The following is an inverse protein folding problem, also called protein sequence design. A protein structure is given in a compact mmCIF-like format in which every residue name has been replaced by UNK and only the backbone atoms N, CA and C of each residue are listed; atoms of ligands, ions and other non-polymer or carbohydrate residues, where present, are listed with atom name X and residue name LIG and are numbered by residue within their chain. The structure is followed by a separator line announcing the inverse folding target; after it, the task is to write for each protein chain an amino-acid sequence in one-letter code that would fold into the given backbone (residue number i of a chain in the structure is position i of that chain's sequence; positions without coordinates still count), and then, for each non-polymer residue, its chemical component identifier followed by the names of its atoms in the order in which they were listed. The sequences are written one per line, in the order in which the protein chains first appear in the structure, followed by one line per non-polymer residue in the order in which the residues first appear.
data_IF_690296206471
#
_entry.id   IF_690296206471
#
_cell.length_a   1.000
_cell.length_b   1.000
_cell.length_c   1.000
_cell.angle_alpha   90.00
_cell.angle_beta   90.00
_cell.angle_gamma   90.00
#
_symmetry.space_group_name_H-M   'P 1'
#
loop_
_entity.id
_entity.type
_entity.pdbx_description
1 polymer ?
#
# COMPACT_ATOMS: atom_id res chain seq x y z
N UNK A 1 22.49 26.22 32.97
CA UNK A 1 21.30 26.02 31.55
C UNK A 1 20.52 24.71 32.31
N UNK A 2 19.17 25.17 32.19
CA UNK A 2 18.33 24.05 32.29
C UNK A 2 18.43 23.56 31.17
N UNK A 3 18.07 22.28 31.41
CA UNK A 3 18.22 21.16 30.05
C UNK A 3 16.73 21.39 29.33
N UNK A 4 16.45 22.02 28.36
CA UNK A 4 15.45 22.40 27.47
C UNK A 4 14.47 21.24 27.80
N UNK A 5 13.21 21.38 27.94
CA UNK A 5 11.90 20.58 27.82
C UNK A 5 11.87 19.50 27.04
N UNK A 6 12.32 18.23 27.16
CA UNK A 6 12.19 17.05 26.40
C UNK A 6 10.74 16.99 25.82
N UNK A 7 10.67 17.67 24.69
CA UNK A 7 8.75 17.68 23.86
C UNK A 7 9.42 15.81 23.70
N UNK A 8 8.08 15.44 24.30
CA UNK A 8 7.59 14.26 23.75
C UNK A 8 7.04 13.66 21.67
N UNK A 9 7.38 15.02 21.54
CA UNK A 9 6.86 15.46 20.10
C UNK A 9 7.99 15.74 19.55
N UNK A 10 8.04 14.93 18.18
CA UNK A 10 9.34 16.03 17.37
C UNK A 10 8.78 17.00 16.79
N UNK A 11 9.59 17.88 16.23
CA UNK A 11 9.44 19.47 15.53
C UNK A 11 9.45 18.44 14.02
N UNK A 12 10.07 17.61 13.51
CA UNK A 12 10.26 17.08 12.08
C UNK A 12 9.91 15.97 12.35
N UNK A 13 9.32 15.09 11.95
CA UNK A 13 9.34 13.46 11.77
C UNK A 13 9.44 12.86 10.29
N UNK A 14 10.29 11.87 10.43
CA UNK A 14 10.87 11.45 8.92
C UNK A 14 9.94 9.82 9.10
N UNK A 15 9.28 9.48 8.21
CA UNK A 15 8.49 8.22 7.94
C UNK A 15 8.94 7.84 7.09
N UNK A 16 9.40 6.21 7.21
CA UNK A 16 10.55 5.43 6.64
C UNK A 16 8.95 3.92 7.03
N UNK A 17 9.54 2.79 5.94
CA UNK A 17 9.28 1.55 6.84
C UNK A 17 10.38 0.52 5.92
N UNK A 18 10.40 -0.72 6.71
CA UNK A 18 11.67 -1.46 6.67
C UNK A 18 10.88 -2.44 5.72
N UNK A 19 9.26 -2.81 5.67
CA UNK A 19 9.12 -4.23 4.53
C UNK A 19 8.91 -4.12 3.28
N UNK A 20 8.48 -4.69 2.54
CA UNK A 20 8.32 -4.71 0.79
C UNK A 20 7.81 -5.53 0.97
N UNK A 21 7.27 -5.92 -0.68
CA UNK A 21 5.94 -6.58 -1.14
C UNK A 21 7.22 -7.73 -1.81
N UNK A 22 8.21 -7.95 -1.52
CA UNK A 22 9.06 -9.39 -1.86
C UNK A 22 8.75 -10.09 -1.14
N UNK A 23 8.95 -11.48 -1.35
CA UNK A 23 9.03 -12.58 -0.40
C UNK A 23 9.96 -12.70 0.04
N UNK A 24 9.63 -13.31 1.40
CA UNK A 24 10.97 -14.31 2.54
C UNK A 24 12.15 -15.20 1.12
N UNK A 25 13.27 -14.88 1.16
CA UNK A 25 14.39 -15.08 0.43
C UNK A 25 14.79 -14.64 -0.62
N UNK A 26 13.60 -13.75 -0.94
CA UNK A 26 14.26 -12.64 -2.30
C UNK A 26 15.76 -12.52 -2.46
N UNK A 27 16.25 -12.17 -1.14
CA UNK A 27 17.66 -11.32 -1.67
C UNK A 27 18.62 -12.58 -1.78
N UNK A 28 18.14 -13.53 -1.49
CA UNK A 28 19.13 -14.85 -1.92
C UNK A 28 19.11 -15.12 -3.44
N UNK A 29 18.04 -14.83 -4.29
CA UNK A 29 18.19 -15.20 -5.39
C UNK A 29 18.49 -13.71 -6.45
N UNK A 30 17.85 -12.28 -5.91
CA UNK A 30 18.39 -11.37 -5.98
C UNK A 30 19.29 -10.39 -5.07
N UNK A 31 20.13 -10.85 -5.28
CA UNK A 31 21.16 -10.02 -4.10
C UNK A 31 21.44 -8.36 -4.21
N UNK A 32 21.74 -8.06 -3.29
CA UNK A 32 22.25 -6.46 -3.49
C UNK A 32 23.39 -6.53 -4.31
N UNK A 33 23.68 -5.38 -5.12
CA UNK A 33 24.36 -5.51 -5.96
C UNK A 33 24.74 -3.65 -6.50
N UNK A 34 25.71 -3.16 -6.15
CA UNK A 34 26.18 -1.75 -7.26
C UNK A 34 26.63 -1.85 -8.60
N UNK A 35 26.44 -1.56 -9.57
CA UNK A 35 26.99 -1.32 -11.05
C UNK A 35 26.69 0.23 -11.20
N UNK A 36 28.32 0.68 -10.80
CA UNK A 36 28.16 2.30 -11.33
C UNK A 36 27.43 2.78 -10.64
N UNK A 37 26.66 3.63 -10.76
CA UNK A 37 25.92 4.40 -10.62
C UNK A 37 24.54 4.05 -9.42
N UNK A 38 24.40 2.96 -10.57
CA UNK A 38 23.04 2.27 -10.33
C UNK A 38 22.83 0.86 -8.68
N UNK A 39 22.15 0.77 -8.13
CA UNK A 39 21.99 0.39 -6.69
C UNK A 39 20.72 -0.87 -7.27
N UNK A 40 20.97 -2.25 -7.01
CA UNK A 40 19.97 -3.29 -7.34
C UNK A 40 19.91 -3.85 -6.20
N UNK A 41 18.32 -4.32 -5.38
CA UNK A 41 18.24 -5.77 -4.60
C UNK A 41 16.77 -5.05 -4.45
N UNK A 42 16.36 -6.23 -3.72
CA UNK A 42 14.95 -6.03 -3.22
C UNK A 42 14.90 -4.98 -1.89
N UNK A 43 13.73 -3.99 -2.24
CA UNK A 43 13.51 -3.21 -1.41
C UNK A 43 14.62 -1.78 -1.18
N UNK A 44 15.42 -1.46 -2.41
CA UNK A 44 16.35 -0.71 -2.24
C UNK A 44 15.87 0.93 -2.69
N UNK A 45 15.10 0.69 -3.52
CA UNK A 45 14.29 1.97 -4.14
C UNK A 45 12.93 2.19 -3.50
N UNK A 46 12.43 1.12 -2.75
CA UNK A 46 10.86 1.00 -2.07
C UNK A 46 11.26 0.38 -0.51
N UNK A 47 11.76 1.09 0.68
CA UNK A 47 12.27 2.40 0.42
C UNK A 47 13.34 2.31 1.34
N UNK A 48 14.65 1.50 1.32
CA UNK A 48 15.86 1.41 1.99
C UNK A 48 16.78 2.42 1.48
N UNK A 49 16.43 3.07 0.36
CA UNK A 49 17.02 4.35 -0.45
C UNK A 49 16.75 5.34 0.68
N UNK A 50 15.69 5.63 1.13
CA UNK A 50 14.66 6.75 1.72
C UNK A 50 15.36 6.24 3.07
N UNK A 51 15.57 5.37 3.79
CA UNK A 51 16.14 5.40 4.83
C UNK A 51 17.77 5.83 4.82
N UNK A 52 18.40 5.32 4.07
CA UNK A 52 19.63 5.73 4.24
C UNK A 52 19.82 7.17 3.98
N UNK A 53 19.00 7.60 2.78
CA UNK A 53 19.33 9.46 2.49
C UNK A 53 18.75 9.95 3.82
N UNK A 54 17.85 9.72 4.53
CA UNK A 54 17.09 10.40 5.89
C UNK A 54 18.35 10.35 7.07
N UNK A 55 18.83 9.43 7.22
CA UNK A 55 20.20 9.36 8.16
C UNK A 55 21.39 10.74 7.56
N UNK A 56 21.29 10.68 6.59
CA UNK A 56 22.75 11.12 6.11
C UNK A 56 21.92 12.96 6.50
N UNK A 57 21.02 12.69 5.96
CA UNK A 57 20.56 14.29 6.09
C UNK A 57 20.10 14.82 7.23
N UNK A 58 19.85 13.97 7.89
CA UNK A 58 19.92 14.47 9.61
C UNK A 58 20.95 14.61 10.34
N UNK A 59 21.92 13.87 9.92
CA UNK A 59 23.81 14.15 10.08
C UNK A 59 24.10 15.49 9.68
N UNK A 60 23.96 15.63 8.27
CA UNK A 60 24.37 16.95 7.55
C UNK A 60 23.86 18.10 7.99
N UNK A 61 22.36 18.04 8.51
CA UNK A 61 21.32 18.99 8.97
C UNK A 61 22.16 19.43 10.69
N UNK A 62 22.35 18.24 11.78
CA UNK A 62 22.83 18.31 12.82
C UNK A 62 24.51 19.40 12.78
N UNK A 63 25.30 18.89 12.16
CA UNK A 63 26.50 19.26 11.34
C UNK A 63 26.44 21.03 10.98
N UNK A 64 25.22 21.47 10.48
CA UNK A 64 25.14 22.98 9.86
C UNK A 64 24.13 23.80 11.06
N UNK A 65 23.91 23.00 12.22
CA UNK A 65 23.74 23.69 13.61
C UNK A 65 21.89 23.69 13.46
N UNK A 66 21.15 22.50 12.62
CA UNK A 66 19.74 22.09 13.54
C UNK A 66 19.26 21.96 14.83
N UNK A 67 18.54 23.62 14.98
CA UNK A 67 17.91 23.41 15.90
C UNK A 67 16.23 22.84 16.32
N UNK A 68 16.62 21.81 16.04
CA UNK A 68 14.87 21.42 15.50
C UNK A 68 15.24 20.15 16.46
N UNK A 69 14.01 19.21 16.89
CA UNK A 69 13.95 17.76 17.25
C UNK A 69 13.59 16.35 16.25
N UNK A 70 14.14 15.81 15.45
CA UNK A 70 13.59 15.11 14.74
C UNK A 70 13.69 13.80 15.28
N UNK A 71 12.49 13.27 14.74
CA UNK A 71 12.52 11.59 14.89
C UNK A 71 11.80 11.07 13.55
N UNK A 72 13.48 10.05 13.50
CA UNK A 72 13.10 9.01 12.36
C UNK A 72 12.12 7.75 13.26
N UNK A 73 10.83 7.59 12.21
CA UNK A 73 9.84 6.53 12.70
C UNK A 73 10.18 5.20 11.28
N UNK A 74 10.38 3.72 11.84
CA UNK A 74 10.65 2.67 10.36
C UNK A 74 9.67 2.18 11.23
N UNK A 75 8.61 1.66 9.87
CA UNK A 75 7.60 1.02 10.30
C UNK A 75 8.09 -0.72 9.80
N UNK A 76 7.33 -1.60 9.97
CA UNK A 76 7.29 -2.99 9.58
C UNK A 76 6.24 -3.44 8.76
N UNK A 77 4.80 -2.61 8.13
CA UNK A 77 3.76 -2.96 8.23
C UNK A 77 3.25 -2.44 7.26
N UNK A 78 3.93 -1.44 6.76
CA UNK A 78 3.33 -0.68 5.03
C UNK A 78 2.89 -0.75 3.96
N UNK A 79 3.60 -1.66 3.55
CA UNK A 79 3.46 -2.29 2.32
C UNK A 79 1.89 -3.60 2.41
N UNK A 80 1.55 -3.70 3.35
CA UNK A 80 0.35 -4.25 3.87
C UNK A 80 -1.09 -3.62 4.58
N UNK A 81 -0.76 -2.06 4.62
CA UNK A 81 -1.43 -1.27 4.92
C UNK A 81 -1.70 -0.26 6.16
N UNK A 82 -0.03 -0.52 7.00
CA UNK A 82 0.11 -0.05 8.14
C UNK A 82 -1.04 -0.34 9.48
N UNK A 83 -1.88 -1.60 9.71
CA UNK A 83 -2.55 -1.61 10.62
C UNK A 83 -2.47 -1.22 11.88
N UNK A 84 -1.12 -1.45 12.14
CA UNK A 84 -0.62 -1.39 13.51
C UNK A 84 0.34 -0.73 14.04
N UNK A 85 0.83 -0.07 12.58
CA UNK A 85 1.82 1.06 12.94
C UNK A 85 1.01 2.69 12.96
N UNK A 86 -0.38 2.74 12.47
CA UNK A 86 -1.40 3.67 11.82
C UNK A 86 -1.41 4.25 13.14
N UNK A 87 -2.02 3.67 14.28
CA UNK A 87 -2.01 5.04 15.31
C UNK A 87 -0.53 5.63 16.06
N UNK A 88 0.24 5.23 15.60
CA UNK A 88 1.51 5.97 16.09
C UNK A 88 1.68 6.78 15.26
N UNK A 89 2.00 6.78 13.96
CA UNK A 89 2.47 7.33 12.93
C UNK A 89 0.99 8.80 12.87
N UNK A 90 0.01 8.36 13.19
CA UNK A 90 -1.09 10.20 13.25
C UNK A 90 -1.03 10.33 14.56
N UNK A 91 -0.55 9.51 15.51
CA UNK A 91 -0.19 10.69 16.73
C UNK A 91 1.15 11.81 16.80
N UNK A 92 2.04 10.81 16.16
CA UNK A 92 3.59 11.75 16.25
C UNK A 92 3.07 12.51 14.84
N UNK A 93 2.67 12.53 13.84
CA UNK A 93 2.40 13.56 12.59
C UNK A 93 1.47 14.53 13.27
N UNK A 94 0.60 14.15 14.13
CA UNK A 94 -0.56 15.58 14.27
C UNK A 94 0.43 16.15 15.25
N UNK A 95 1.21 15.93 16.33
CA UNK A 95 2.19 16.81 16.75
C UNK A 95 3.21 17.52 16.44
N UNK A 96 3.78 17.15 15.33
CA UNK A 96 4.93 17.45 14.24
C UNK A 96 4.56 18.52 13.57
N UNK A 97 5.54 19.70 13.28
CA UNK A 97 5.48 20.93 12.59
C UNK A 97 5.62 20.70 10.79
N UNK A 98 6.78 19.53 10.53
CA UNK A 98 6.67 18.86 9.55
C UNK A 98 7.03 17.25 9.53
N UNK A 99 5.74 16.54 8.47
CA UNK A 99 6.37 15.44 8.39
C UNK A 99 7.11 14.84 6.80
N UNK A 100 7.98 14.21 6.98
CA UNK A 100 8.91 14.02 5.53
C UNK A 100 8.52 12.79 5.44
N UNK A 101 7.60 11.90 4.27
CA UNK A 101 7.75 10.48 4.10
C UNK A 101 9.01 10.18 2.90
N UNK A 102 9.99 9.03 3.15
CA UNK A 102 11.02 9.49 2.21
C UNK A 102 10.97 7.68 1.54
N UNK A 103 9.65 7.95 0.96
CA UNK A 103 9.10 7.04 -0.68
C UNK A 103 9.75 8.10 -1.78
N UNK A 104 10.35 7.23 -2.64
CA UNK A 104 10.50 7.31 -4.18
C UNK A 104 9.67 9.05 -4.12
N UNK A 105 10.70 9.89 -5.32
CA UNK A 105 10.30 11.06 -5.77
C UNK A 105 9.73 10.70 -7.13
N UNK A 106 8.91 11.56 -7.90
CA UNK A 106 8.88 11.32 -9.16
C UNK A 106 9.82 11.39 -10.00
N UNK A 107 10.09 10.51 -11.78
CA UNK A 107 10.96 10.43 -12.27
C UNK A 107 11.91 11.88 -12.52
N UNK A 108 11.65 12.86 -12.20
CA UNK A 108 11.99 13.57 -12.56
C UNK A 108 12.76 15.11 -11.64
N UNK A 109 12.33 14.23 -10.16
CA UNK A 109 12.97 14.39 -8.82
C UNK A 109 12.11 15.74 -8.05
N UNK A 110 11.07 15.24 -8.74
CA UNK A 110 9.86 16.63 -7.81
C UNK A 110 9.38 15.76 -6.85
N UNK A 111 9.27 16.38 -5.40
CA UNK A 111 8.39 16.05 -4.18
C UNK A 111 6.89 15.11 -4.27
N UNK A 112 6.56 14.43 -4.07
CA UNK A 112 5.18 14.11 -4.45
C UNK A 112 4.33 14.88 -2.64
N UNK A 113 3.74 16.01 -3.12
CA UNK A 113 2.99 16.92 -2.18
C UNK A 113 1.21 15.90 -2.51
N UNK A 114 1.10 15.64 -3.28
CA UNK A 114 -0.63 15.27 -3.15
C UNK A 114 -0.49 13.38 -3.23
N UNK A 115 -1.54 12.81 -2.83
CA UNK A 115 -1.94 11.18 -3.59
C UNK A 115 -3.41 11.11 -3.56
N UNK A 116 -3.86 9.86 -4.12
CA UNK A 116 -5.00 9.34 -3.96
C UNK A 116 -5.25 8.96 -2.67
N UNK A 117 -6.46 9.31 -2.43
CA UNK A 117 -6.91 8.04 -1.10
C UNK A 117 -7.13 6.78 -1.91
N UNK A 118 -7.26 5.78 -1.18
CA UNK A 118 -7.20 4.12 -1.52
C UNK A 118 -8.75 3.50 -0.80
N UNK A 119 -9.34 2.60 -1.41
CA UNK A 119 -10.01 1.40 -0.60
C UNK A 119 -10.28 0.50 -1.40
N UNK A 120 -10.15 -0.63 -0.35
CA UNK A 120 -10.33 -2.21 -1.02
C UNK A 120 -11.32 -2.99 -0.71
N UNK A 121 -12.41 -3.35 -1.29
CA UNK A 121 -13.89 -3.94 -1.34
C UNK A 121 -13.13 -5.41 -1.83
N UNK A 122 -14.18 -6.17 -0.80
CA UNK A 122 -14.76 -7.82 -1.53
C UNK A 122 -15.94 -7.74 -1.66
N UNK A 123 -16.64 -7.85 -2.96
CA UNK A 123 -17.87 -8.47 -3.27
C UNK A 123 -18.20 -9.76 -3.49
N UNK A 124 -19.07 -10.47 -2.43
CA UNK A 124 -19.10 -11.89 -2.83
C UNK A 124 -20.93 -12.09 -2.95
N UNK A 125 -20.59 -12.50 -3.87
CA UNK A 125 -22.37 -13.43 -4.59
C UNK A 125 -22.20 -14.79 -4.23
N UNK A 126 -23.53 -15.13 -3.55
CA UNK A 126 -24.34 -16.35 -3.14
C UNK A 126 -25.18 -16.38 -3.94
N UNK A 127 -25.29 -17.87 -4.45
CA UNK A 127 -26.41 -18.74 -5.37
C UNK A 127 -26.49 -19.58 -4.87
N UNK A 128 -26.67 -20.71 -5.40
CA UNK A 128 -27.45 -21.87 -5.08
C UNK A 128 -26.73 -23.32 -6.60
N UNK A 129 -26.16 -23.90 -5.97
CA UNK A 129 -25.47 -25.12 -6.45
C UNK A 129 -26.61 -26.09 -6.63
N UNK A 130 -26.36 -26.89 -8.26
CA UNK A 130 -27.60 -27.89 -8.81
C UNK A 130 -26.38 -28.57 -9.60
N UNK A 131 -26.72 -29.97 -10.64
CA UNK A 131 -26.42 -30.48 -11.55
C UNK A 131 -26.52 -29.54 -12.54
N UNK A 132 -25.57 -29.19 -13.90
CA UNK A 132 -25.65 -28.47 -14.67
C UNK A 132 -26.37 -29.18 -15.58
N UNK A 133 -26.55 -30.37 -15.94
CA UNK A 133 -27.04 -31.32 -16.87
C UNK A 133 -28.63 -31.64 -16.37
N UNK A 134 -28.69 -32.12 -14.90
CA UNK A 134 -29.68 -32.77 -14.65
C UNK A 134 -30.79 -31.82 -14.12
N UNK A 135 -30.12 -30.79 -13.39
CA UNK A 135 -31.24 -30.02 -12.43
C UNK A 135 -30.89 -28.46 -12.39
N UNK A 136 -30.29 -28.31 -13.55
CA UNK A 136 -29.85 -26.59 -14.28
C UNK A 136 -31.22 -25.94 -13.06
N UNK A 137 -32.06 -25.74 -13.46
CA UNK A 137 -33.57 -24.55 -13.09
C UNK A 137 -33.73 -24.73 -11.38
N UNK A 138 -33.15 -25.65 -10.67
CA UNK A 138 -32.56 -25.55 -9.56
C UNK A 138 -31.77 -24.58 -8.96
N UNK A 139 -31.05 -24.16 -9.54
CA UNK A 139 -29.44 -23.81 -9.69
C UNK A 139 -29.88 -22.28 -9.31
N UNK A 140 -28.69 -21.28 -8.65
CA UNK A 140 -28.62 -19.86 -9.22
C UNK A 140 -27.23 -19.80 -9.05
N UNK A 141 -26.70 -19.45 -10.78
CA UNK A 141 -25.22 -19.52 -10.78
C UNK A 141 -24.92 -17.98 -10.13
N UNK A 142 -23.79 -18.10 -9.55
CA UNK A 142 -23.28 -16.66 -8.97
C UNK A 142 -22.51 -16.08 -9.79
N UNK A 143 -21.66 -17.23 -10.70
CA UNK A 143 -20.77 -16.48 -11.85
C UNK A 143 -21.50 -15.70 -12.49
N UNK A 144 -22.36 -16.04 -12.85
CA UNK A 144 -23.05 -15.12 -14.04
C UNK A 144 -24.06 -13.88 -13.59
N UNK A 145 -23.94 -13.99 -11.82
CA UNK A 145 -24.39 -12.70 -11.33
C UNK A 145 -23.32 -12.09 -11.02
N UNK A 146 -22.22 -12.15 -10.77
CA UNK A 146 -20.80 -11.67 -10.47
C UNK A 146 -20.77 -10.92 -11.88
N UNK A 147 -20.26 -11.85 -12.83
CA UNK A 147 -20.39 -11.09 -14.28
C UNK A 147 -21.12 -9.49 -14.58
N UNK A 148 -22.09 -9.59 -14.09
CA UNK A 148 -23.00 -8.62 -14.56
C UNK A 148 -22.26 -7.62 -13.38
N UNK A 149 -21.75 -7.80 -12.31
CA UNK A 149 -21.65 -6.92 -11.04
C UNK A 149 -19.71 -5.76 -11.51
N UNK A 150 -19.52 -7.61 -12.26
CA UNK A 150 -17.82 -6.66 -12.65
C UNK A 150 -18.01 -5.89 -13.35
N UNK A 151 -18.70 -5.99 -15.05
CA UNK A 151 -19.25 -4.96 -15.43
C UNK A 151 -19.52 -3.49 -15.02
N UNK A 152 -20.83 -3.30 -13.78
CA UNK A 152 -21.40 -2.45 -13.33
C UNK A 152 -19.92 -1.65 -12.78
N UNK A 153 -19.11 -2.66 -11.67
CA UNK A 153 -18.43 -1.72 -11.04
C UNK A 153 -17.32 -1.30 -11.47
N UNK A 154 -16.85 -1.94 -12.64
CA UNK A 154 -15.48 -1.49 -13.76
C UNK A 154 -16.44 0.44 -14.18
N UNK A 155 -17.73 0.29 -14.65
CA UNK A 155 -17.86 1.52 -14.93
C UNK A 155 -18.21 2.85 -14.39
N UNK A 156 -17.77 2.58 -12.89
CA UNK A 156 -17.58 2.95 -11.97
C UNK A 156 -16.51 4.21 -12.30
N UNK A 157 -15.29 4.21 -12.76
CA UNK A 157 -14.21 4.43 -13.46
C UNK A 157 -14.60 5.93 -13.62
N UNK A 158 -14.08 7.19 -13.53
CA UNK A 158 -14.18 8.16 -13.88
C UNK A 158 -12.77 9.01 -13.76
N UNK A 159 -12.37 9.28 -15.10
CA UNK A 159 -10.89 9.67 -15.09
C UNK A 159 -10.71 11.22 -14.93
N UNK A 160 -12.46 11.79 -15.47
CA UNK A 160 -11.91 12.96 -15.03
C UNK A 160 -12.01 14.03 -13.59
N UNK A 161 -12.85 12.89 -12.84
CA UNK A 161 -12.55 13.14 -11.35
C UNK A 161 -11.38 12.38 -10.48
N UNK A 162 -10.67 12.16 -11.68
CA UNK A 162 -9.36 11.11 -11.17
C UNK A 162 -9.87 9.91 -10.44
N UNK A 163 -10.99 9.41 -10.18
CA UNK A 163 -11.53 7.95 -9.83
C UNK A 163 -11.44 6.90 -10.86
N UNK A 164 -10.23 5.85 -10.30
CA UNK A 164 -10.49 4.43 -10.70
C UNK A 164 -11.10 3.58 -9.76
N UNK A 165 -11.43 2.47 -10.42
CA UNK A 165 -12.04 1.47 -10.18
C UNK A 165 -11.74 0.20 -10.96
N UNK A 166 -10.92 -1.05 -10.11
CA UNK A 166 -10.35 -2.04 -10.72
C UNK A 166 -10.91 -3.03 -10.05
N UNK A 167 -11.52 -3.70 -10.59
CA UNK A 167 -11.58 -5.03 -10.19
C UNK A 167 -10.35 -6.25 -10.35
N UNK A 168 -9.30 -6.34 -9.58
CA UNK A 168 -8.17 -6.84 -9.79
C UNK A 168 -8.15 -8.74 -9.85
N UNK A 169 -9.10 -9.04 -8.74
CA UNK A 169 -8.97 -10.65 -8.67
C UNK A 169 -10.90 -11.01 -8.98
N UNK A 170 -10.65 -12.25 -9.21
CA UNK A 170 -12.19 -12.94 -9.37
C UNK A 170 -11.59 -14.36 -8.99
N UNK A 171 -12.65 -14.97 -8.46
CA UNK A 171 -12.92 -16.58 -8.05
C UNK A 171 -14.00 -16.74 -7.60
N UNK A 172 -14.62 -17.88 -8.48
CA UNK A 172 -15.76 -18.47 -8.07
C UNK A 172 -16.43 -20.30 -8.82
N UNK A 173 -17.07 -20.98 -8.65
CA UNK A 173 -17.69 -21.96 -8.89
C UNK A 173 -16.17 -23.04 -8.16
N UNK A 174 -16.44 -24.38 -8.36
CA UNK A 174 -15.80 -25.59 -8.47
C UNK A 174 -15.59 -26.78 -9.52
N UNK A 175 -16.49 -27.20 -9.94
CA UNK A 175 -16.28 -28.02 -11.05
C UNK A 175 -17.41 -27.54 -12.14
N UNK A 176 -17.04 -28.19 -13.56
CA UNK A 176 -18.06 -26.91 -14.66
C UNK A 176 -19.61 -27.63 -14.84
N UNK A 177 -19.58 -28.59 -14.24
CA UNK A 177 -20.91 -29.77 -14.10
C UNK A 177 -21.97 -29.02 -13.02
N UNK A 178 -21.42 -28.22 -12.05
CA UNK A 178 -22.34 -27.60 -10.54
C UNK A 178 -22.68 -26.29 -11.61
N UNK A 179 -23.53 -25.56 -11.20
CA UNK A 179 -24.12 -24.68 -11.04
C UNK A 179 -23.04 -23.96 -10.16
N UNK A 180 -22.23 -22.55 -10.15
CA UNK A 180 -21.86 -22.01 -9.03
C UNK A 180 -22.50 -21.61 -8.13
N UNK A 181 -22.15 -21.59 -6.73
CA UNK A 181 -23.28 -21.41 -5.50
C UNK A 181 -22.58 -20.03 -4.54
N UNK A 182 -21.03 -19.85 -5.23
CA UNK A 182 -20.09 -18.71 -5.01
C UNK A 182 -19.62 -17.83 -5.94
N UNK A 183 -19.32 -17.30 -5.83
CA UNK A 183 -18.11 -16.07 -6.68
C UNK A 183 -17.86 -15.03 -5.81
N UNK A 184 -16.69 -14.20 -6.22
CA UNK A 184 -16.06 -13.56 -5.10
C UNK A 184 -15.06 -12.57 -5.79
N UNK A 185 -14.89 -11.02 -5.57
CA UNK A 185 -14.11 -10.40 -6.47
C UNK A 185 -13.42 -9.27 -5.32
N UNK A 186 -12.06 -9.23 -5.61
CA UNK A 186 -11.55 -7.95 -4.76
C UNK A 186 -11.29 -6.68 -5.80
N UNK A 187 -11.85 -5.77 -5.49
CA UNK A 187 -12.03 -4.50 -6.12
C UNK A 187 -10.72 -3.65 -5.43
N UNK A 188 -10.09 -2.96 -6.06
CA UNK A 188 -9.12 -1.17 -5.50
C UNK A 188 -9.89 -0.18 -5.88
N UNK A 189 -10.08 0.81 -5.40
CA UNK A 189 -10.74 2.35 -5.54
C UNK A 189 -9.73 3.00 -5.43
N UNK A 190 -9.38 4.30 -6.24
CA UNK A 190 -8.23 5.09 -5.57
C UNK A 190 -9.47 6.20 -6.28
N UNK A 191 -9.36 7.35 -5.13
CA UNK A 191 -10.24 8.85 -5.33
C UNK A 191 -9.10 9.98 -5.40
#
# INVERSE_FOLDING_TARGET
DKPSSFSLYPSILILCHMDTVFPIGTIQKTPYRAEGEKIFGPGTLDMKAGIVIALAAVESAQRSGLNRSVALLCTSDEEIGSHTSRALIESLAKESALVLVMEGALLDGSLKTWRKGTGGFSVTVRGRAAHAGGDHQAGRNAIEEMSHQVIAIQKLTDYEKQTTVNVGVIHGGTVSNVVPEEARIEVDVRV
#
